data_IF_303447019637
#
_entry.id   IF_303447019637
#
_cell.length_a   1.000
_cell.length_b   1.000
_cell.length_c   1.000
_cell.angle_alpha   90.00
_cell.angle_beta   90.00
_cell.angle_gamma   90.00
#
_symmetry.space_group_name_H-M   'P 1'
#
loop_
_entity.id
_entity.type
_entity.pdbx_description
1 polymer ?
#
# COMPACT_ATOMS: atom_id res chain seq x y z
N UNK A 1 11.19 -0.14 -61.14
CA UNK A 1 11.09 -1.51 -60.14
C UNK A 1 11.87 -0.57 -59.31
N UNK A 2 11.09 -0.83 -58.04
CA UNK A 2 12.31 0.13 -56.95
C UNK A 2 10.96 0.15 -55.69
N UNK A 3 10.39 -0.99 -55.24
CA UNK A 3 9.13 -1.18 -54.14
C UNK A 3 9.81 -2.65 -53.51
N UNK A 4 10.42 -3.76 -54.25
CA UNK A 4 10.56 -4.87 -53.62
C UNK A 4 11.97 -5.08 -53.22
N UNK A 5 13.00 -4.49 -53.39
CA UNK A 5 14.47 -4.44 -52.90
C UNK A 5 14.08 -3.85 -50.99
N UNK A 6 13.69 -3.13 -50.95
CA UNK A 6 13.39 -2.37 -49.37
C UNK A 6 12.60 -3.26 -48.34
N UNK A 7 12.02 -3.97 -48.72
CA UNK A 7 11.06 -4.97 -47.80
C UNK A 7 12.21 -6.29 -47.45
N UNK A 8 12.78 -6.85 -48.41
CA UNK A 8 13.62 -7.91 -48.40
C UNK A 8 15.18 -7.38 -47.50
N UNK A 9 15.12 -6.46 -47.61
CA UNK A 9 16.55 -5.97 -46.74
C UNK A 9 16.41 -5.44 -45.28
N UNK A 10 15.05 -5.17 -44.94
CA UNK A 10 14.61 -4.86 -43.84
C UNK A 10 14.83 -6.17 -42.76
N UNK A 11 13.93 -7.08 -43.27
CA UNK A 11 13.69 -8.81 -43.27
C UNK A 11 15.45 -9.20 -42.88
N UNK A 12 16.10 -9.30 -43.63
CA UNK A 12 17.25 -9.85 -43.28
C UNK A 12 18.01 -9.52 -41.79
N UNK A 13 17.88 -7.86 -42.16
CA UNK A 13 18.53 -7.40 -40.24
C UNK A 13 17.68 -7.65 -39.37
N UNK A 14 16.71 -7.77 -39.31
CA UNK A 14 16.06 -8.42 -37.91
C UNK A 14 16.46 -9.87 -37.52
N UNK A 15 17.17 -10.42 -38.58
CA UNK A 15 17.52 -12.06 -37.92
C UNK A 15 18.80 -12.30 -38.21
N UNK A 16 19.86 -10.84 -38.63
CA UNK A 16 21.53 -11.11 -38.40
C UNK A 16 21.46 -10.97 -37.22
N UNK A 17 22.89 -11.66 -36.97
CA UNK A 17 23.67 -11.58 -35.99
C UNK A 17 24.93 -10.31 -35.97
N UNK A 18 25.13 -9.52 -34.57
CA UNK A 18 25.72 -9.15 -34.65
C UNK A 18 27.17 -8.84 -35.17
N UNK A 19 27.81 -9.68 -35.56
CA UNK A 19 28.98 -9.97 -35.83
C UNK A 19 28.57 -9.63 -38.22
N UNK A 20 27.52 -10.14 -38.20
CA UNK A 20 26.81 -10.18 -40.20
C UNK A 20 26.19 -8.90 -39.88
N UNK A 21 25.81 -7.91 -39.29
CA UNK A 21 25.61 -6.46 -39.27
C UNK A 21 26.93 -5.41 -39.08
N UNK A 22 27.83 -5.69 -38.83
CA UNK A 22 29.44 -5.55 -38.81
C UNK A 22 29.71 -5.65 -40.00
N UNK A 23 29.92 -6.66 -40.16
CA UNK A 23 30.49 -6.51 -41.89
C UNK A 23 29.89 -6.39 -42.97
N UNK A 24 28.59 -6.26 -42.87
CA UNK A 24 27.56 -5.04 -43.61
C UNK A 24 27.80 -3.56 -44.05
N UNK A 25 28.46 -3.28 -42.42
CA UNK A 25 28.28 -1.46 -42.30
C UNK A 25 29.64 -1.45 -42.79
N UNK A 26 30.73 -2.22 -42.62
CA UNK A 26 32.17 -1.90 -43.18
C UNK A 26 32.28 -1.77 -44.94
N UNK A 27 31.50 -2.69 -45.62
CA UNK A 27 31.11 -2.86 -46.93
C UNK A 27 30.60 -1.63 -47.41
N UNK A 28 29.92 -0.63 -47.18
CA UNK A 28 29.08 0.99 -47.61
C UNK A 28 30.25 1.28 -47.71
N UNK A 29 29.70 2.35 -48.05
CA UNK A 29 30.75 3.96 -48.38
C UNK A 29 30.11 4.66 -46.99
N UNK A 30 31.52 5.27 -46.25
CA UNK A 30 31.52 6.06 -45.27
C UNK A 30 30.38 7.02 -44.90
N UNK A 31 29.56 7.43 -46.01
CA UNK A 31 28.56 8.24 -45.85
C UNK A 31 27.37 8.04 -45.46
N UNK A 32 27.34 6.65 -46.25
CA UNK A 32 25.93 6.08 -45.88
C UNK A 32 25.79 4.94 -44.80
N UNK A 33 26.99 4.12 -44.18
CA UNK A 33 27.22 3.36 -43.38
C UNK A 33 26.66 4.29 -41.96
N UNK A 34 27.00 5.91 -42.40
CA UNK A 34 26.87 6.61 -40.78
C UNK A 34 25.36 6.63 -41.06
N UNK A 35 24.43 7.04 -41.77
CA UNK A 35 23.10 7.01 -42.01
C UNK A 35 22.41 5.72 -41.46
N UNK A 36 22.99 4.04 -41.86
CA UNK A 36 22.51 3.23 -41.54
C UNK A 36 22.68 3.09 -39.78
N UNK A 37 23.88 3.35 -39.76
CA UNK A 37 24.11 3.59 -38.08
C UNK A 37 23.18 4.30 -37.03
N UNK A 38 22.94 5.35 -37.83
CA UNK A 38 21.94 6.18 -37.40
C UNK A 38 20.59 5.40 -37.20
N UNK A 39 20.43 5.14 -38.02
CA UNK A 39 18.74 4.74 -38.42
C UNK A 39 18.49 3.28 -37.93
N UNK A 40 19.86 2.48 -37.53
CA UNK A 40 19.41 1.33 -36.39
C UNK A 40 19.49 1.75 -35.17
N UNK A 41 20.44 2.55 -34.76
CA UNK A 41 20.01 3.55 -33.46
C UNK A 41 19.19 4.13 -32.86
N UNK A 42 18.15 4.62 -33.65
CA UNK A 42 16.48 5.02 -33.69
C UNK A 42 15.76 4.19 -33.81
N UNK A 43 15.93 3.14 -34.66
CA UNK A 43 15.14 1.98 -34.31
C UNK A 43 15.06 0.82 -33.79
N UNK A 44 16.34 0.63 -32.84
CA UNK A 44 16.89 0.02 -31.48
C UNK A 44 16.35 0.49 -30.23
N UNK A 45 15.54 1.25 -30.12
CA UNK A 45 14.69 1.98 -29.35
C UNK A 45 13.57 0.68 -28.99
N UNK A 46 14.06 -0.16 -27.95
CA UNK A 46 13.11 -1.52 -27.42
C UNK A 46 11.62 -0.40 -26.99
N UNK A 47 10.11 -0.99 -27.09
CA UNK A 47 9.40 -0.24 -26.52
C UNK A 47 9.89 -0.90 -24.96
N UNK A 48 10.07 0.56 -24.47
CA UNK A 48 10.42 0.62 -22.22
C UNK A 48 9.21 0.14 -21.96
N UNK A 49 9.26 -1.40 -21.30
CA UNK A 49 8.51 -1.88 -20.73
C UNK A 49 8.02 -1.16 -19.17
N UNK A 50 6.91 -1.04 -18.83
CA UNK A 50 6.11 -0.59 -17.88
C UNK A 50 6.76 -1.30 -16.62
N UNK A 51 7.94 -0.50 -15.48
CA UNK A 51 8.47 -1.21 -14.72
C UNK A 51 9.32 -0.42 -14.32
N UNK A 52 10.40 0.54 -15.03
CA UNK A 52 11.58 1.02 -14.49
C UNK A 52 11.07 2.65 -13.66
N UNK A 53 11.09 2.53 -12.92
CA UNK A 53 10.84 4.10 -11.85
C UNK A 53 12.06 4.86 -12.34
N UNK A 54 11.90 5.57 -12.88
CA UNK A 54 12.37 6.71 -13.86
C UNK A 54 13.00 7.09 -12.31
N UNK A 55 14.17 6.87 -11.83
CA UNK A 55 14.86 8.04 -10.78
C UNK A 55 14.65 9.53 -11.37
N UNK A 56 14.33 10.38 -10.13
CA UNK A 56 14.50 11.58 -11.04
C UNK A 56 15.89 12.48 -10.28
N UNK A 57 15.94 12.75 -11.46
CA UNK A 57 17.24 13.46 -11.05
C UNK A 57 17.81 14.32 -9.72
N UNK A 58 18.74 14.06 -9.32
CA UNK A 58 18.70 14.86 -7.74
C UNK A 58 19.00 16.48 -8.33
N UNK A 59 19.94 16.42 -9.41
CA UNK A 59 19.88 18.18 -9.91
C UNK A 59 18.13 18.61 -10.12
N UNK A 60 17.70 18.38 -9.76
CA UNK A 60 16.03 18.84 -9.84
C UNK A 60 15.93 19.31 -8.78
N UNK A 61 16.00 19.15 -7.29
CA UNK A 61 16.03 20.09 -6.04
C UNK A 61 15.33 19.77 -5.71
N UNK A 62 14.55 18.50 -5.75
CA UNK A 62 13.14 17.80 -5.20
C UNK A 62 12.97 17.37 -3.68
N UNK A 63 12.25 17.46 -3.09
CA UNK A 63 11.45 16.20 -2.32
C UNK A 63 12.15 14.67 -2.39
N UNK A 64 12.75 13.75 -2.60
CA UNK A 64 12.42 13.00 -3.08
C UNK A 64 11.71 11.83 -2.88
N UNK A 65 10.63 12.35 -2.02
CA UNK A 65 9.30 11.73 -1.43
C UNK A 65 8.43 12.60 -1.50
N UNK A 66 7.00 12.88 -2.11
CA UNK A 66 5.65 13.23 -1.86
C UNK A 66 5.95 13.88 -0.28
N UNK A 67 5.26 14.87 -0.20
CA UNK A 67 4.59 14.97 1.04
C UNK A 67 3.63 14.76 1.27
N UNK A 68 2.97 13.93 2.29
CA UNK A 68 2.04 13.35 3.39
C UNK A 68 0.92 13.83 3.14
N UNK A 69 -0.70 13.17 2.87
CA UNK A 69 -1.35 14.43 2.49
C UNK A 69 -1.94 14.88 4.12
N UNK A 70 -1.65 14.58 5.43
CA UNK A 70 -1.75 15.63 6.49
C UNK A 70 -1.04 16.82 6.58
N UNK A 71 0.13 16.45 6.13
CA UNK A 71 1.15 17.87 5.95
C UNK A 71 0.69 18.57 4.70
N UNK A 72 -0.08 18.28 3.88
CA UNK A 72 -0.79 18.93 2.78
C UNK A 72 -2.04 19.75 3.54
N UNK A 73 -2.74 18.62 4.20
CA UNK A 73 -3.58 19.43 4.95
C UNK A 73 -3.51 20.45 5.95
N UNK A 74 -2.35 19.75 6.66
CA UNK A 74 -1.91 21.47 7.64
C UNK A 74 -1.64 22.68 6.69
N UNK A 75 -0.64 22.24 5.21
CA UNK A 75 -0.41 23.44 4.62
C UNK A 75 -1.46 24.13 4.09
N UNK A 76 -2.30 23.74 3.49
CA UNK A 76 -3.06 24.04 3.26
C UNK A 76 -4.34 25.26 4.23
N UNK A 77 -4.49 24.65 5.33
CA UNK A 77 -4.66 25.36 6.45
C UNK A 77 -4.42 26.67 6.51
N UNK A 78 -2.58 26.34 6.83
CA UNK A 78 -1.83 27.70 7.72
C UNK A 78 -1.88 28.81 5.78
N UNK A 79 -1.84 28.00 5.05
CA UNK A 79 -1.15 29.05 3.60
C UNK A 79 -3.13 29.80 3.08
N UNK A 80 -4.28 29.03 3.82
CA UNK A 80 -5.64 29.62 3.40
C UNK A 80 -5.90 30.54 4.50
N UNK A 81 -5.20 30.35 5.95
CA UNK A 81 -5.24 30.91 7.33
C UNK A 81 -5.65 32.74 6.76
N UNK A 82 -4.98 33.59 5.98
CA UNK A 82 -5.27 35.02 5.66
C UNK A 82 -6.51 35.44 5.43
N UNK A 83 -7.79 34.20 4.55
CA UNK A 83 -8.43 34.47 3.79
C UNK A 83 -9.54 34.55 4.99
N UNK A 84 -9.39 34.47 6.35
CA UNK A 84 -10.44 34.79 7.32
C UNK A 84 -10.92 35.84 7.39
N UNK A 85 -9.94 37.11 7.55
CA UNK A 85 -10.19 38.81 7.31
C UNK A 85 -11.62 39.19 6.30
N UNK A 86 -11.80 38.58 5.24
CA UNK A 86 -12.40 38.75 4.43
C UNK A 86 -14.22 38.64 4.38
N UNK A 87 -15.05 39.63 4.60
CA UNK A 87 -16.92 39.11 4.58
C UNK A 87 -17.17 39.51 3.57
N UNK A 88 -17.80 38.39 2.51
CA UNK A 88 -18.05 38.70 1.31
C UNK A 88 -19.37 38.95 0.30
N UNK A 89 -20.29 38.49 1.99
CA UNK A 89 -22.02 39.16 1.35
C UNK A 89 -22.51 39.93 0.33
N UNK A 90 -22.02 40.72 0.22
CA UNK A 90 -22.71 42.33 -0.74
C UNK A 90 -23.04 42.09 -1.72
N UNK A 91 -21.52 41.65 -2.32
CA UNK A 91 -21.37 41.06 -3.90
C UNK A 91 -21.43 40.47 -4.34
N UNK A 92 -22.26 39.12 -3.86
CA UNK A 92 -22.30 37.86 -4.15
C UNK A 92 -23.94 37.80 -4.41
N UNK A 93 -24.54 38.43 -3.52
CA UNK A 93 -26.35 38.69 -4.18
C UNK A 93 -26.78 39.06 -5.10
N UNK A 94 -25.94 40.15 -6.07
CA UNK A 94 -26.51 40.74 -7.14
C UNK A 94 -26.22 40.66 -8.14
N UNK A 95 -25.68 39.14 -8.33
CA UNK A 95 -25.40 38.16 -9.71
C UNK A 95 -25.77 36.86 -10.05
N UNK A 96 -26.64 36.43 -9.71
CA UNK A 96 -27.00 35.09 -9.49
C UNK A 96 -28.34 34.85 -10.59
N UNK A 97 -28.18 34.42 -11.86
CA UNK A 97 -29.06 33.36 -11.92
C UNK A 97 -28.43 32.05 -13.12
N UNK A 98 -29.53 31.40 -12.43
CA UNK A 98 -28.97 30.07 -13.00
C UNK A 98 -27.68 29.20 -13.37
N UNK A 99 -28.11 27.53 -13.15
CA UNK A 99 -26.94 26.63 -12.86
C UNK A 99 -26.55 26.76 -11.05
N UNK A 100 -26.42 25.30 -10.25
CA UNK A 100 -25.81 25.10 -9.17
C UNK A 100 -24.47 25.86 -9.41
N UNK A 101 -24.46 26.91 -9.14
CA UNK A 101 -23.47 28.35 -9.46
C UNK A 101 -22.75 28.30 -8.29
N UNK A 102 -23.20 28.12 -6.97
CA UNK A 102 -22.44 28.37 -5.71
C UNK A 102 -21.04 27.76 -5.45
N UNK A 103 -21.05 26.46 -5.80
CA UNK A 103 -19.34 26.09 -5.67
C UNK A 103 -18.48 26.80 -6.70
N UNK A 104 -19.37 27.05 -7.52
CA UNK A 104 -17.76 27.53 -9.04
C UNK A 104 -17.68 28.97 -9.28
N UNK A 105 -18.74 29.68 -8.04
CA UNK A 105 -18.42 30.88 -8.26
C UNK A 105 -17.68 31.48 -7.02
N UNK A 106 -18.12 30.75 -5.95
CA UNK A 106 -16.70 30.56 -4.65
C UNK A 106 -15.38 29.96 -5.16
N UNK A 107 -15.41 28.72 -5.96
CA UNK A 107 -14.53 28.59 -6.08
C UNK A 107 -13.10 29.31 -6.92
N UNK A 108 -13.91 30.64 -8.21
CA UNK A 108 -13.30 31.31 -9.19
C UNK A 108 -13.54 32.88 -8.46
N UNK A 109 -13.68 33.05 -7.58
CA UNK A 109 -13.67 34.52 -6.76
C UNK A 109 -12.65 34.36 -5.75
N UNK A 110 -12.54 33.10 -4.97
CA UNK A 110 -11.33 32.37 -4.12
C UNK A 110 -9.66 32.04 -4.69
N UNK A 111 -9.98 31.27 -6.21
CA UNK A 111 -9.07 31.40 -6.86
C UNK A 111 -8.15 33.04 -7.05
N UNK A 112 -9.19 33.66 -7.34
CA UNK A 112 -8.93 35.05 -8.36
C UNK A 112 -8.18 36.16 -6.59
N UNK A 113 -8.73 35.67 -5.27
CA UNK A 113 -8.21 36.31 -3.90
C UNK A 113 -6.52 35.45 -3.82
N UNK A 114 -6.37 34.40 -4.15
CA UNK A 114 -5.41 33.54 -3.51
C UNK A 114 -4.26 34.47 -5.06
N UNK A 115 -4.39 34.36 -5.95
CA UNK A 115 -3.78 34.83 -7.15
C UNK A 115 -3.30 35.98 -7.18
N UNK A 116 -4.64 37.37 -6.60
CA UNK A 116 -4.03 38.26 -6.61
C UNK A 116 -3.05 38.86 -5.47
N UNK A 117 -2.46 38.30 -4.72
CA UNK A 117 -1.45 38.93 -4.10
C UNK A 117 0.05 38.62 -5.07
N UNK A 118 -0.33 38.37 -6.25
CA UNK A 118 1.39 38.19 -6.69
C UNK A 118 0.81 37.69 -8.35
N UNK A 119 0.35 38.25 -9.33
CA UNK A 119 0.67 37.92 -10.80
C UNK A 119 -0.30 36.63 -10.91
N UNK A 120 -1.31 36.88 -12.12
CA UNK A 120 -1.77 36.04 -13.01
C UNK A 120 -1.77 34.45 -13.04
N UNK A 121 -3.50 33.69 -12.89
CA UNK A 121 -3.70 32.49 -13.14
C UNK A 121 -3.49 31.77 -14.59
N UNK A 122 -2.11 32.38 -15.12
CA UNK A 122 -1.24 31.76 -16.19
C UNK A 122 -0.58 31.15 -14.73
N UNK A 123 -0.03 29.42 -15.31
CA UNK A 123 0.64 28.40 -14.49
C UNK A 123 2.04 29.20 -14.65
N UNK A 124 2.54 29.95 -13.79
CA UNK A 124 3.54 30.54 -12.93
C UNK A 124 4.82 29.85 -13.76
N UNK A 125 5.39 30.31 -15.18
CA UNK A 125 6.03 29.98 -15.58
C UNK A 125 7.64 29.50 -15.01
N UNK A 126 8.03 30.33 -13.80
CA UNK A 126 9.15 30.65 -13.54
C UNK A 126 9.12 30.74 -11.99
N UNK A 127 9.30 29.30 -11.75
CA UNK A 127 9.44 28.76 -10.39
C UNK A 127 10.36 27.66 -10.13
N UNK A 128 11.07 27.44 -11.46
CA UNK A 128 12.36 26.58 -11.24
C UNK A 128 11.68 25.40 -11.24
N UNK A 129 10.57 24.88 -11.22
CA UNK A 129 9.60 23.80 -10.92
C UNK A 129 9.86 22.83 -12.56
N UNK A 130 10.58 21.91 -12.84
CA UNK A 130 10.21 21.22 -14.25
C UNK A 130 8.76 20.85 -14.46
N UNK A 131 7.93 21.10 -15.57
CA UNK A 131 6.82 20.75 -16.14
C UNK A 131 6.35 19.16 -16.10
N UNK A 132 7.54 18.50 -15.94
CA UNK A 132 7.24 16.86 -15.36
C UNK A 132 6.90 16.64 -14.01
N UNK A 133 7.07 17.84 -13.33
CA UNK A 133 6.41 17.40 -11.93
C UNK A 133 5.03 17.36 -11.56
N UNK A 134 4.28 18.12 -12.27
CA UNK A 134 3.03 18.50 -12.82
C UNK A 134 2.03 16.83 -13.03
N UNK A 135 3.08 16.14 -14.03
CA UNK A 135 2.65 15.14 -14.89
C UNK A 135 3.04 13.70 -13.92
N UNK A 136 4.00 13.68 -12.58
CA UNK A 136 4.34 12.46 -11.66
C UNK A 136 3.56 13.01 -10.28
N UNK A 137 3.46 14.01 -10.02
CA UNK A 137 2.43 13.99 -8.60
C UNK A 137 1.16 14.22 -8.92
N UNK A 138 0.17 14.11 -7.09
CA UNK A 138 -1.04 13.76 -7.43
C UNK A 138 -1.46 15.22 -6.86
N UNK A 139 -2.62 15.32 -7.40
CA UNK A 139 -3.22 16.02 -6.22
C UNK A 139 -4.63 16.11 -5.49
N UNK A 140 -4.42 16.43 -4.12
CA UNK A 140 -5.20 16.21 -3.34
C UNK A 140 -6.47 17.45 -2.80
N UNK A 141 -7.44 17.45 -2.70
CA UNK A 141 -8.48 17.86 -2.21
C UNK A 141 -8.83 18.10 -0.49
N UNK A 142 -8.37 19.97 -0.25
CA UNK A 142 -8.80 19.83 1.06
C UNK A 142 -9.98 20.95 1.13
N UNK A 143 -10.47 20.94 2.46
CA UNK A 143 -11.50 22.55 3.05
C UNK A 143 -10.07 23.51 2.99
N UNK A 144 -10.38 24.59 2.92
CA UNK A 144 -9.62 26.28 3.32
C UNK A 144 -9.59 26.03 4.58
N UNK A 145 -9.38 26.83 5.24
CA UNK A 145 -9.23 27.20 7.11
C UNK A 145 -10.73 27.51 7.19
N UNK A 146 -11.51 28.45 6.73
CA UNK A 146 -13.08 28.57 7.00
C UNK A 146 -13.66 27.09 6.95
N UNK A 147 -13.01 26.18 6.04
CA UNK A 147 -14.63 25.21 5.87
C UNK A 147 -15.47 25.21 5.00
N UNK A 148 -15.46 26.82 4.32
CA UNK A 148 -16.23 26.96 3.26
C UNK A 148 -16.20 26.72 1.88
N UNK A 149 -14.59 26.80 0.78
CA UNK A 149 -14.38 26.00 -0.04
C UNK A 149 -13.37 25.22 0.28
N UNK A 150 -13.18 24.16 -1.16
CA UNK A 150 -12.30 23.16 -1.77
C UNK A 150 -11.16 24.05 -1.91
N UNK A 151 -9.83 23.65 -1.99
CA UNK A 151 -8.46 23.82 -2.48
C UNK A 151 -7.85 22.68 -3.00
N UNK A 152 -6.99 22.33 -4.12
CA UNK A 152 -6.27 21.31 -4.78
C UNK A 152 -4.60 21.98 -4.51
N UNK A 153 -4.38 20.83 -3.98
CA UNK A 153 -2.91 21.52 -3.30
C UNK A 153 -2.28 19.53 -4.04
N UNK A 154 -1.02 19.87 -4.97
CA UNK A 154 -0.19 19.34 -5.56
C UNK A 154 0.78 18.54 -4.44
N UNK A 155 1.01 17.28 -4.69
CA UNK A 155 1.80 16.48 -3.26
C UNK A 155 3.32 16.60 -3.39
N UNK A 156 3.77 16.87 -4.38
CA UNK A 156 4.76 17.26 -4.85
C UNK A 156 5.43 18.85 -4.80
N UNK A 157 4.84 19.18 -5.16
CA UNK A 157 5.00 20.58 -5.74
C UNK A 157 4.60 21.76 -4.20
N UNK A 158 3.84 21.30 -3.70
CA UNK A 158 2.91 22.19 -2.88
C UNK A 158 1.98 23.27 -3.43
N UNK A 159 1.60 23.23 -4.97
CA UNK A 159 1.00 24.22 -5.42
C UNK A 159 -0.68 24.40 -5.27
N UNK A 160 -0.70 25.18 -4.79
CA UNK A 160 -2.65 24.89 -4.46
C UNK A 160 -3.16 25.96 -5.61
N UNK A 161 -3.55 25.71 -5.96
CA UNK A 161 -5.09 26.08 -6.89
C UNK A 161 -6.63 25.67 -6.56
N UNK A 162 -7.54 26.61 -6.67
CA UNK A 162 -8.93 26.29 -6.39
C UNK A 162 -9.65 25.64 -7.55
N UNK A 163 -8.99 26.20 -9.00
CA UNK A 163 -10.06 25.72 -9.62
C UNK A 163 -9.06 24.01 -10.10
N UNK A 164 -9.96 23.34 -10.47
CA UNK A 164 -10.22 21.81 -10.17
C UNK A 164 -8.66 21.66 -11.31
N UNK A 165 -7.58 21.11 -11.14
CA UNK A 165 -6.72 19.94 -11.96
C UNK A 165 -7.27 19.79 -13.16
N UNK A 166 -6.55 19.66 -14.25
CA UNK A 166 -6.93 18.79 -15.77
C UNK A 166 -6.91 17.26 -15.14
N UNK A 167 -5.54 16.93 -14.29
CA UNK A 167 -5.17 15.73 -13.84
C UNK A 167 -5.63 15.54 -12.86
N UNK A 168 -6.62 16.00 -12.02
CA UNK A 168 -7.33 16.06 -10.76
C UNK A 168 -8.29 14.67 -10.80
N UNK A 169 -7.89 13.50 -10.45
CA UNK A 169 -8.56 12.19 -10.55
C UNK A 169 -9.51 12.21 -9.50
N UNK A 170 -10.66 12.67 -8.73
CA UNK A 170 -11.38 12.28 -8.22
C UNK A 170 -11.68 10.76 -8.26
N UNK A 171 -11.37 9.87 -7.21
CA UNK A 171 -12.22 8.61 -7.03
C UNK A 171 -13.50 8.37 -7.37
N UNK A 172 -13.83 7.79 -8.24
CA UNK A 172 -15.05 7.74 -8.77
C UNK A 172 -16.04 7.09 -7.65
N UNK A 173 -17.22 7.07 -7.41
CA UNK A 173 -17.88 6.18 -6.35
C UNK A 173 -17.99 4.46 -6.56
N UNK A 174 -17.35 3.77 -8.02
CA UNK A 174 -17.19 2.51 -7.65
C UNK A 174 -15.55 2.51 -7.23
N UNK A 175 -14.81 3.29 -7.46
CA UNK A 175 -13.67 3.19 -7.14
C UNK A 175 -13.42 3.67 -5.62
N UNK A 176 -13.95 4.18 -4.86
CA UNK A 176 -14.45 4.29 -3.43
C UNK A 176 -14.93 2.86 -2.69
N UNK A 177 -16.14 2.53 -3.55
CA UNK A 177 -16.73 1.35 -3.40
C UNK A 177 -15.62 0.42 -3.36
N UNK A 178 -15.09 0.06 -4.31
CA UNK A 178 -13.92 -1.09 -4.38
C UNK A 178 -12.65 -0.60 -3.26
N UNK A 179 -12.03 0.32 -2.98
CA UNK A 179 -11.45 0.58 -2.11
C UNK A 179 -11.79 -0.16 -0.54
N UNK A 180 -13.43 0.50 -0.38
CA UNK A 180 -13.75 0.03 1.15
C UNK A 180 -13.64 -1.58 1.04
N UNK A 181 -13.83 -2.20 0.02
CA UNK A 181 -14.03 -3.91 -0.21
C UNK A 181 -12.55 -4.58 -0.14
N UNK A 182 -11.96 -3.61 -0.01
CA UNK A 182 -10.61 -4.27 0.10
C UNK A 182 -10.47 -4.38 1.71
N UNK A 183 -10.80 -3.59 2.67
CA UNK A 183 -10.79 -3.33 4.46
C UNK A 183 -10.11 -2.55 5.06
N UNK A 184 -9.39 -3.34 5.78
CA UNK A 184 -8.64 -1.81 6.40
C UNK A 184 -6.93 -1.65 6.11
N UNK A 185 -6.95 -0.40 6.00
CA UNK A 185 -5.40 -0.34 5.62
C UNK A 185 -4.55 -0.47 6.20
N UNK A 186 -2.89 -1.16 5.99
CA UNK A 186 -2.18 -1.72 6.55
C UNK A 186 -1.85 -0.88 7.97
N UNK A 187 -1.83 0.35 7.62
CA UNK A 187 -1.24 1.17 9.28
C UNK A 187 -2.17 1.04 10.22
N UNK A 188 -3.57 1.25 9.36
CA UNK A 188 -4.38 1.18 10.64
C UNK A 188 -4.67 -0.23 11.42
N UNK A 189 -4.53 -1.36 11.08
CA UNK A 189 -4.18 -2.62 11.35
C UNK A 189 -4.05 -2.49 12.66
N UNK A 190 -2.80 -2.19 13.42
CA UNK A 190 -2.66 -2.12 15.24
C UNK A 190 -3.87 -1.55 16.00
N UNK A 191 -4.50 -0.76 15.52
CA UNK A 191 -6.05 0.04 16.02
C UNK A 191 -7.05 -1.31 15.77
N UNK A 192 -7.03 -1.47 14.86
CA UNK A 192 -8.69 -2.85 14.50
C UNK A 192 -7.93 -3.93 15.48
N UNK A 193 -6.64 -4.67 15.34
CA UNK A 193 -6.54 -5.55 16.37
C UNK A 193 -7.27 -5.43 17.94
N UNK A 194 -6.52 -4.02 18.82
CA UNK A 194 -7.13 -3.50 19.70
C UNK A 194 -8.22 -3.65 19.97
N UNK A 195 -9.04 -3.08 18.79
CA UNK A 195 -10.50 -2.88 18.79
C UNK A 195 -11.06 -4.61 18.96
N UNK A 196 -10.94 -5.35 17.92
CA UNK A 196 -11.60 -6.89 17.94
C UNK A 196 -11.00 -7.56 19.53
N UNK A 197 -10.12 -7.45 19.64
CA UNK A 197 -9.53 -8.10 21.32
C UNK A 197 -10.25 -7.36 22.41
N UNK A 198 -10.41 -6.23 22.39
CA UNK A 198 -11.13 -5.24 23.40
C UNK A 198 -12.88 -5.23 23.38
N UNK A 199 -13.28 -4.78 22.07
CA UNK A 199 -14.46 -4.92 22.14
C UNK A 199 -15.32 -5.94 21.97
N UNK A 200 -14.85 -6.53 20.95
CA UNK A 200 -15.40 -8.38 20.38
C UNK A 200 -14.78 -9.24 21.47
N UNK A 201 -14.12 -9.58 22.17
CA UNK A 201 -13.07 -9.95 23.28
C UNK A 201 -12.92 -11.39 22.54
N UNK A 202 -12.47 -11.55 20.96
CA UNK A 202 -12.25 -12.12 19.69
C UNK A 202 -10.45 -12.32 19.05
N UNK A 203 -10.00 -13.36 18.55
CA UNK A 203 -8.68 -13.50 17.98
C UNK A 203 -9.54 -12.57 16.81
N UNK A 204 -8.35 -11.68 16.15
CA UNK A 204 -8.31 -11.11 14.95
C UNK A 204 -7.56 -12.20 13.86
N UNK A 205 -8.09 -12.58 12.65
CA UNK A 205 -7.63 -12.94 11.51
C UNK A 205 -7.35 -12.17 10.79
N UNK A 206 -6.43 -11.77 10.44
CA UNK A 206 -5.81 -11.04 9.53
C UNK A 206 -5.69 -11.87 7.86
N UNK A 207 -6.70 -11.16 6.67
CA UNK A 207 -6.38 -11.68 5.44
C UNK A 207 -5.63 -10.79 4.77
N UNK A 208 -4.68 -11.26 3.93
CA UNK A 208 -3.98 -9.87 3.06
C UNK A 208 -3.05 -10.77 1.87
N UNK A 209 -3.07 -9.88 1.02
CA UNK A 209 -2.38 -10.62 -0.26
C UNK A 209 -1.00 -10.74 0.15
N UNK A 210 -0.26 -11.43 -0.57
CA UNK A 210 1.13 -11.70 -0.32
C UNK A 210 2.16 -10.03 -0.35
N UNK A 211 1.91 -9.51 -0.97
CA UNK A 211 3.03 -7.91 -0.71
C UNK A 211 2.64 -7.27 0.92
N UNK A 212 1.18 -7.48 0.92
CA UNK A 212 0.15 -6.95 2.40
C UNK A 212 0.61 -7.84 3.21
N UNK A 213 0.86 -9.23 3.05
CA UNK A 213 1.38 -9.72 4.17
C UNK A 213 2.96 -9.78 4.86
N UNK A 214 3.56 -9.64 3.83
CA UNK A 214 5.23 -9.73 3.44
C UNK A 214 5.25 -8.45 4.62
N UNK A 215 4.46 -7.05 3.87
CA UNK A 215 4.90 -5.90 4.36
C UNK A 215 4.60 -5.80 6.21
N UNK A 216 3.49 -6.53 6.28
CA UNK A 216 3.01 -6.54 7.79
C UNK A 216 4.11 -7.87 8.77
N UNK A 217 4.70 -8.76 8.02
CA UNK A 217 5.51 -9.73 8.42
C UNK A 217 6.98 -8.54 8.96
N UNK A 218 7.10 -7.59 8.07
CA UNK A 218 8.20 -6.98 8.20
C UNK A 218 7.69 -5.54 9.54
N UNK A 219 6.64 -4.92 9.67
CA UNK A 219 5.87 -4.73 10.58
C UNK A 219 6.03 -5.20 11.79
N UNK A 220 5.47 -6.19 12.12
CA UNK A 220 5.88 -6.96 13.04
C UNK A 220 7.19 -7.82 13.99
N UNK A 221 7.79 -7.32 12.68
CA UNK A 221 9.58 -7.84 13.09
C UNK A 221 10.08 -6.50 14.32
N UNK A 222 9.74 -5.72 13.18
CA UNK A 222 10.37 -4.61 13.63
C UNK A 222 9.67 -3.77 15.13
N UNK A 223 8.25 -3.90 15.21
CA UNK A 223 7.74 -2.87 15.97
C UNK A 223 8.03 -3.73 17.39
N UNK A 224 8.46 -2.53 18.19
CA UNK A 224 8.67 -3.03 19.75
C UNK A 224 7.26 -3.76 20.59
N UNK A 225 6.10 -3.23 19.98
CA UNK A 225 4.61 -3.82 20.72
C UNK A 225 3.94 -4.59 19.86
N UNK A 226 4.80 -5.56 19.62
CA UNK A 226 4.62 -7.13 18.73
C UNK A 226 6.02 -8.12 18.35
N UNK A 227 5.88 -9.06 18.88
CA UNK A 227 6.48 -10.03 18.48
C UNK A 227 5.71 -11.07 16.98
N UNK A 228 6.51 -11.46 16.07
CA UNK A 228 6.61 -12.31 15.05
C UNK A 228 6.84 -13.97 16.13
N UNK A 229 5.81 -14.58 15.36
CA UNK A 229 5.25 -16.24 15.19
C UNK A 229 5.54 -16.76 14.25
N UNK A 230 6.70 -17.15 13.37
CA UNK A 230 6.78 -17.25 11.92
C UNK A 230 6.09 -18.92 12.00
N UNK A 231 5.38 -19.45 11.71
CA UNK A 231 4.47 -20.34 11.72
C UNK A 231 4.49 -21.65 10.63
N UNK A 232 5.31 -20.95 9.53
CA UNK A 232 5.83 -21.21 8.21
C UNK A 232 6.53 -23.18 8.27
N UNK A 233 7.31 -22.98 9.68
CA UNK A 233 8.38 -23.79 10.26
C UNK A 233 7.52 -24.79 10.91
N UNK A 234 6.21 -24.92 10.95
CA UNK A 234 5.76 -26.01 11.31
C UNK A 234 4.96 -26.78 10.12
N UNK A 235 5.09 -26.81 9.30
CA UNK A 235 4.75 -27.65 8.36
C UNK A 235 4.99 -29.00 8.48
N UNK A 236 6.79 -29.02 8.73
CA UNK A 236 6.99 -30.64 9.09
C UNK A 236 7.48 -30.41 11.04
N UNK A 237 6.43 -31.15 12.01
CA UNK A 237 6.34 -30.56 13.50
C UNK A 237 7.82 -31.57 13.40
N UNK A 238 8.86 -30.25 14.49
CA UNK A 238 9.91 -30.25 14.53
C UNK A 238 10.19 -29.88 16.32
N UNK A 239 10.87 -30.77 16.76
CA UNK A 239 11.31 -30.25 18.33
C UNK A 239 11.71 -29.01 18.10
N UNK A 240 12.66 -28.39 17.47
CA UNK A 240 13.50 -26.96 17.21
C UNK A 240 12.42 -25.95 16.74
N UNK A 241 11.59 -26.24 15.90
CA UNK A 241 10.15 -25.29 15.62
C UNK A 241 9.19 -24.80 16.66
N UNK A 242 9.13 -26.24 17.17
CA UNK A 242 7.86 -25.85 18.38
C UNK A 242 8.31 -25.46 19.53
N UNK A 243 9.51 -25.43 19.82
CA UNK A 243 9.88 -24.33 21.28
C UNK A 243 10.49 -23.28 20.47
N UNK A 244 10.79 -22.82 19.60
CA UNK A 244 11.02 -22.01 18.79
C UNK A 244 9.49 -20.82 18.74
N UNK A 245 8.57 -20.94 18.19
CA UNK A 245 7.15 -20.90 18.93
C UNK A 245 6.81 -20.77 20.27
N UNK A 246 7.28 -21.51 20.71
CA UNK A 246 7.20 -21.73 22.50
C UNK A 246 7.58 -20.08 22.94
N UNK A 247 9.13 -19.56 22.52
CA UNK A 247 9.85 -18.77 23.04
C UNK A 247 9.06 -17.56 22.64
N UNK A 248 8.44 -17.65 21.31
CA UNK A 248 8.05 -16.01 20.39
C UNK A 248 6.85 -16.06 21.90
N UNK A 249 5.75 -17.01 21.94
CA UNK A 249 4.81 -16.47 22.94
C UNK A 249 5.02 -16.31 24.27
N UNK A 250 6.09 -16.96 24.75
CA UNK A 250 6.52 -16.57 26.57
C UNK A 250 6.98 -15.03 26.16
N UNK A 251 8.09 -15.02 25.16
CA UNK A 251 8.01 -13.67 25.21
C UNK A 251 7.33 -12.58 24.80
N UNK A 252 6.68 -13.01 24.67
CA UNK A 252 5.26 -11.59 24.13
C UNK A 252 4.27 -11.25 25.18
N UNK A 253 4.23 -12.81 26.24
CA UNK A 253 3.39 -12.88 27.31
C UNK A 253 4.32 -11.73 28.45
N UNK A 254 5.59 -12.22 28.43
CA UNK A 254 6.48 -11.46 29.06
C UNK A 254 6.15 -9.92 29.28
N UNK A 255 6.13 -9.34 27.59
CA UNK A 255 6.35 -8.06 27.67
C UNK A 255 4.94 -7.84 27.25
N UNK A 256 4.10 -8.25 27.45
CA UNK A 256 2.67 -7.51 27.00
C UNK A 256 2.58 -7.21 25.50
N UNK A 257 3.02 -7.92 24.79
CA UNK A 257 2.70 -7.25 23.34
C UNK A 257 1.66 -8.16 22.35
N UNK A 258 1.47 -7.92 21.11
CA UNK A 258 0.96 -8.63 19.83
C UNK A 258 1.77 -9.37 19.44
N UNK A 259 1.44 -10.90 19.95
CA UNK A 259 1.62 -12.24 19.45
C UNK A 259 1.01 -12.42 17.76
N UNK A 260 1.68 -11.69 16.30
CA UNK A 260 1.45 -12.15 15.57
C UNK A 260 1.83 -13.52 14.78
N UNK A 261 0.74 -14.42 14.75
CA UNK A 261 1.18 -15.64 14.21
C UNK A 261 1.14 -15.71 12.35
N UNK A 262 2.42 -15.95 12.00
CA UNK A 262 2.00 -16.03 10.59
C UNK A 262 2.21 -17.42 9.93
N UNK A 263 1.31 -17.85 9.18
CA UNK A 263 1.07 -19.00 8.37
C UNK A 263 1.50 -19.04 7.35
N UNK A 264 2.20 -18.34 6.63
CA UNK A 264 2.48 -17.67 4.73
C UNK A 264 1.82 -18.66 4.32
N UNK A 265 1.84 -19.28 2.94
CA UNK A 265 1.31 -19.74 2.01
C UNK A 265 0.68 -21.07 2.30
N UNK A 266 1.25 -21.97 3.46
CA UNK A 266 0.68 -23.51 3.77
C UNK A 266 -0.01 -23.17 5.06
N UNK A 267 -0.85 -23.13 4.97
CA UNK A 267 -1.63 -23.64 6.51
C UNK A 267 -1.25 -24.45 7.60
N UNK A 268 -0.54 -24.51 8.28
CA UNK A 268 -0.27 -25.60 9.57
C UNK A 268 -1.16 -26.16 9.56
N UNK A 269 -1.15 -27.57 10.38
CA UNK A 269 -2.82 -28.27 10.85
C UNK A 269 -2.37 -27.78 12.88
N UNK A 270 -2.89 -27.05 12.79
CA UNK A 270 -2.79 -26.44 14.29
C UNK A 270 -4.01 -27.18 14.82
N UNK A 271 -5.11 -27.93 14.68
CA UNK A 271 -6.00 -28.43 15.38
C UNK A 271 -5.59 -30.20 15.26
N UNK A 272 -4.91 -30.88 14.19
CA UNK A 272 -5.32 -32.17 14.55
C UNK A 272 -3.12 -32.84 14.96
N UNK A 273 -2.33 -31.92 14.40
CA UNK A 273 -1.08 -31.47 14.39
C UNK A 273 -0.05 -31.07 15.36
N UNK A 274 -0.56 -29.95 15.58
CA UNK A 274 0.23 -29.20 16.50
C UNK A 274 -0.50 -28.99 18.21
N UNK A 275 -1.58 -28.98 18.32
CA UNK A 275 -2.35 -28.29 19.38
C UNK A 275 -2.58 -29.56 19.90
N UNK A 276 -1.94 -30.86 19.98
CA UNK A 276 -2.27 -32.06 20.30
C UNK A 276 -1.49 -32.26 21.86
N UNK A 277 -1.87 -33.14 22.90
CA UNK A 277 -1.73 -33.35 23.72
C UNK A 277 -0.40 -33.41 24.37
N UNK A 278 0.38 -34.09 23.45
CA UNK A 278 1.74 -34.29 22.81
C UNK A 278 2.78 -33.58 22.77
N UNK A 279 2.11 -31.93 22.51
CA UNK A 279 3.03 -30.66 22.77
C UNK A 279 2.30 -29.59 23.58
N UNK A 280 1.24 -29.92 23.94
CA UNK A 280 0.41 -29.04 25.03
C UNK A 280 1.37 -28.07 26.10
N UNK A 281 2.48 -28.27 26.13
CA UNK A 281 3.50 -27.84 26.60
C UNK A 281 4.29 -26.89 26.11
N UNK A 282 4.26 -26.91 24.59
CA UNK A 282 5.24 -25.81 23.69
C UNK A 282 3.74 -25.09 22.93
N UNK A 283 2.74 -25.41 22.55
CA UNK A 283 2.01 -25.08 21.12
C UNK A 283 0.72 -25.72 22.35
N UNK A 284 0.03 -24.93 23.10
CA UNK A 284 -1.42 -24.84 23.63
C UNK A 284 -2.46 -25.04 22.65
N UNK A 285 -3.72 -25.90 22.97
CA UNK A 285 -4.72 -24.80 22.02
C UNK A 285 -5.51 -23.41 22.52
N UNK A 286 -5.30 -23.24 23.90
CA UNK A 286 -5.47 -22.12 24.79
C UNK A 286 -5.32 -20.84 23.90
N UNK A 287 -4.00 -20.88 22.69
CA UNK A 287 -3.27 -19.84 22.13
C UNK A 287 -4.29 -19.06 21.26
N UNK A 288 -5.53 -20.52 21.05
CA UNK A 288 -6.42 -19.77 19.71
C UNK A 288 -7.53 -19.43 20.41
N UNK A 289 -7.99 -19.24 21.97
CA UNK A 289 -8.79 -18.83 22.60
C UNK A 289 -8.64 -17.39 23.26
N UNK A 290 -9.56 -16.73 22.90
CA UNK A 290 -9.36 -15.13 23.92
C UNK A 290 -9.56 -15.47 25.09
N UNK A 291 -8.45 -14.54 25.51
CA UNK A 291 -7.89 -15.11 27.29
C UNK A 291 -7.71 -16.55 27.64
N UNK A 292 -7.38 -17.71 26.88
CA UNK A 292 -6.98 -18.78 27.28
C UNK A 292 -5.71 -18.79 27.63
N UNK A 293 -4.69 -17.98 27.59
CA UNK A 293 -3.44 -17.86 28.66
C UNK A 293 -3.72 -17.48 29.62
N UNK A 294 -4.26 -16.61 30.23
CA UNK A 294 -4.75 -16.42 31.34
C UNK A 294 -4.82 -17.46 32.45
N UNK A 295 -5.21 -18.31 31.98
CA UNK A 295 -5.20 -20.18 32.70
C UNK A 295 -3.82 -19.70 33.29
N UNK A 296 -3.59 -20.53 34.82
CA UNK A 296 -2.45 -20.77 35.07
C UNK A 296 -1.89 -21.73 35.29
N UNK A 297 -2.80 -23.29 34.78
CA UNK A 297 -1.97 -24.36 34.44
C UNK A 297 -1.29 -24.30 33.26
N UNK A 298 -2.10 -23.53 32.57
CA UNK A 298 -1.32 -23.55 31.18
C UNK A 298 -0.17 -22.53 31.15
N UNK A 299 -0.16 -22.08 31.82
CA UNK A 299 1.43 -20.76 31.79
C UNK A 299 2.35 -22.11 32.43
N UNK A 300 2.12 -22.10 33.45
CA UNK A 300 3.16 -23.47 34.74
C UNK A 300 3.58 -24.56 33.62
N UNK A 301 3.07 -24.69 32.68
CA UNK A 301 3.09 -25.77 31.57
C UNK A 301 4.33 -25.24 30.26
N UNK A 302 3.92 -24.09 29.98
CA UNK A 302 4.72 -23.26 29.27
C UNK A 302 6.15 -22.75 29.28
N UNK A 303 5.88 -22.09 30.26
CA UNK A 303 6.90 -21.27 31.01
C UNK A 303 7.96 -22.42 31.37
N UNK A 304 9.26 -22.30 31.18
CA UNK A 304 10.38 -22.99 31.79
C UNK A 304 10.85 -22.22 32.86
N UNK A 305 11.67 -23.01 33.95
CA UNK A 305 11.97 -22.67 35.30
C UNK A 305 13.04 -21.21 35.02
N UNK A 306 13.75 -21.21 34.28
CA UNK A 306 14.82 -20.16 34.02
C UNK A 306 13.86 -18.40 33.07
N UNK A 307 12.75 -18.90 32.72
CA UNK A 307 12.11 -17.95 32.11
C UNK A 307 10.68 -17.00 33.22
N UNK A 308 10.44 -17.87 34.33
CA UNK A 308 9.82 -17.17 35.47
C UNK A 308 10.62 -16.35 35.90
N UNK A 309 9.45 -14.93 36.29
CA UNK A 309 10.20 -13.58 37.03
C UNK A 309 9.55 -13.85 38.03
N UNK A 310 10.65 -14.38 39.08
CA UNK A 310 10.43 -14.26 40.93
C UNK A 310 9.49 -16.10 40.92
N UNK A 311 9.70 -17.06 40.10
CA UNK A 311 9.19 -18.25 40.33
C UNK A 311 7.79 -17.90 39.60
N UNK A 312 7.13 -16.26 39.32
CA UNK A 312 5.98 -16.73 38.35
C UNK A 312 6.07 -16.62 37.06
N UNK A 313 4.93 -16.85 36.38
CA UNK A 313 4.74 -17.12 35.02
C UNK A 313 4.27 -15.55 34.55
N UNK A 314 4.37 -14.72 34.13
CA UNK A 314 4.13 -13.22 33.87
C UNK A 314 3.51 -13.15 32.64
N UNK A 315 1.62 -12.82 32.61
CA UNK A 315 1.29 -12.03 31.50
C UNK A 315 0.69 -10.65 31.64
N UNK A 316 1.69 -10.05 30.87
CA UNK A 316 1.78 -8.45 30.97
C UNK A 316 0.52 -8.16 30.96
N UNK A 317 -0.03 -7.06 30.89
CA UNK A 317 -1.84 -6.35 30.03
C UNK A 317 -0.81 -6.40 28.84
N UNK A 318 -2.05 -6.21 27.44
CA UNK A 318 -1.07 -5.80 26.36
C UNK A 318 -0.99 -6.84 25.27
N UNK A 319 -0.89 -8.11 25.93
CA UNK A 319 -0.62 -9.42 25.30
C UNK A 319 -1.85 -9.82 24.38
N UNK A 320 -1.62 -9.62 23.58
CA UNK A 320 -3.00 -9.83 22.02
C UNK A 320 -2.13 -11.21 21.09
N UNK A 321 -3.18 -12.32 20.50
CA UNK A 321 -2.71 -13.29 19.85
C UNK A 321 -3.52 -12.60 18.16
N UNK A 322 -3.04 -12.20 17.17
CA UNK A 322 -3.70 -12.32 15.86
C UNK A 322 -2.97 -13.31 14.55
N UNK A 323 -3.61 -14.07 14.14
CA UNK A 323 -3.24 -14.51 12.76
C UNK A 323 -3.28 -14.33 11.30
N UNK A 324 -2.28 -14.00 11.06
CA UNK A 324 -1.71 -13.72 9.81
C UNK A 324 -1.84 -14.82 8.38
N UNK A 325 -3.26 -14.55 7.40
CA UNK A 325 -3.01 -15.70 6.47
C UNK A 325 -3.25 -14.77 5.15
N UNK A 326 -2.63 -15.61 4.37
CA UNK A 326 -2.38 -15.03 3.04
C UNK A 326 -3.57 -15.37 1.95
N UNK A 327 -3.93 -14.36 0.95
CA UNK A 327 -5.02 -15.32 0.26
C UNK A 327 -4.12 -14.88 -1.12
N UNK A 328 -4.73 -15.78 -2.14
CA UNK A 328 -4.08 -15.80 -3.48
C UNK A 328 -4.84 -15.02 -4.76
N UNK A 329 -5.84 -14.60 -4.36
CA UNK A 329 -6.72 -13.45 -5.31
C UNK A 329 -7.49 -12.34 -4.88
N UNK A 330 -6.80 -11.20 -5.56
CA UNK A 330 -7.60 -9.74 -5.49
C UNK A 330 -9.30 -10.23 -5.55
N UNK A 331 -9.37 -10.95 -5.99
CA UNK A 331 -11.31 -11.36 -6.40
C UNK A 331 -12.09 -11.56 -5.31
N UNK A 332 -11.43 -10.71 -4.67
CA UNK A 332 -12.84 -10.78 -3.11
C UNK A 332 -13.30 -12.40 -2.55
N UNK A 333 -13.02 -13.33 -3.21
CA UNK A 333 -13.32 -14.85 -3.52
C UNK A 333 -11.75 -15.31 -1.81
N UNK A 334 -12.09 -15.73 -0.38
CA UNK A 334 -12.04 -15.68 0.49
C UNK A 334 -10.45 -16.80 0.17
N UNK A 335 -9.24 -16.52 0.67
CA UNK A 335 -7.87 -17.39 0.30
C UNK A 335 -7.43 -18.07 -0.36
N UNK A 336 -6.73 -18.47 -0.09
CA UNK A 336 -5.85 -19.35 -0.97
C UNK A 336 -6.63 -21.10 -1.04
N UNK A 337 -7.00 -21.35 0.36
CA UNK A 337 -7.40 -21.84 1.50
C UNK A 337 -9.22 -21.91 1.28
N UNK A 338 -9.44 -23.17 0.98
CA UNK A 338 -10.96 -23.33 1.11
C UNK A 338 -10.94 -23.12 2.76
N UNK A 339 -12.66 -22.32 3.03
CA UNK A 339 -12.99 -22.08 4.21
C UNK A 339 -13.32 -23.05 5.35
N UNK A 340 -13.84 -24.25 4.74
CA UNK A 340 -13.48 -25.80 5.24
C UNK A 340 -11.52 -26.18 5.83
N UNK A 341 -11.33 -25.67 5.04
CA UNK A 341 -9.70 -26.06 5.41
C UNK A 341 -8.69 -25.31 6.33
N UNK A 342 -9.23 -24.05 6.34
CA UNK A 342 -9.27 -23.17 7.91
C UNK A 342 -9.95 -23.64 8.58
N UNK A 343 -11.16 -23.91 8.55
CA UNK A 343 -12.02 -24.49 9.70
C UNK A 343 -11.32 -25.76 10.12
N UNK A 344 -11.18 -26.65 9.61
CA UNK A 344 -10.54 -27.76 10.10
C UNK A 344 -8.84 -27.83 10.53
N UNK A 345 -8.32 -26.91 10.11
CA UNK A 345 -6.70 -26.54 10.87
C UNK A 345 -6.69 -25.51 12.32
N UNK A 346 -7.15 -24.75 12.21
CA UNK A 346 -7.03 -23.91 13.19
C UNK A 346 -8.46 -23.57 14.04
N UNK A 347 -8.08 -24.67 15.08
CA UNK A 347 -9.05 -24.41 16.41
C UNK A 347 -9.93 -23.13 17.04
N UNK A 348 -10.67 -23.08 16.77
CA UNK A 348 -11.79 -22.18 17.64
C UNK A 348 -12.01 -20.70 16.00
N UNK A 349 -11.78 -21.17 15.27
CA UNK A 349 -11.36 -20.30 14.01
C UNK A 349 -13.03 -19.55 13.66
N UNK A 350 -14.02 -20.24 13.92
CA UNK A 350 -15.45 -19.42 14.19
C UNK A 350 -16.08 -18.88 15.00
N UNK A 351 -15.23 -18.54 16.05
CA UNK A 351 -14.85 -17.23 17.39
C UNK A 351 -13.95 -16.48 16.74
N UNK A 352 -13.36 -16.53 15.78
CA UNK A 352 -12.34 -15.26 15.32
C UNK A 352 -12.69 -14.28 14.44
N UNK A 353 -12.59 -13.04 14.48
CA UNK A 353 -13.18 -12.46 13.80
C UNK A 353 -12.34 -11.42 12.36
N UNK A 354 -12.73 -11.35 11.00
CA UNK A 354 -11.79 -11.51 10.30
C UNK A 354 -11.53 -10.20 9.63
N UNK A 355 -10.27 -9.55 10.21
CA UNK A 355 -9.75 -8.52 8.82
C UNK A 355 -9.15 -8.54 8.01
N UNK A 356 -9.74 -7.68 6.72
CA UNK A 356 -9.29 -7.57 5.45
C UNK A 356 -7.70 -6.67 5.74
N UNK A 357 -6.81 -6.95 4.85
CA UNK A 357 -5.77 -5.64 5.20
C UNK A 357 -5.62 -5.61 3.68
N UNK A 358 -5.06 -4.23 3.42
CA UNK A 358 -4.47 -3.95 2.29
C UNK A 358 -3.79 -3.02 2.24
N UNK A 359 -2.35 -2.83 1.28
CA UNK A 359 -1.37 -1.63 1.09
C UNK A 359 -1.64 -0.96 0.08
N UNK A 360 -0.84 0.01 -0.33
CA UNK A 360 -1.12 0.34 -1.47
C UNK A 360 -0.35 0.13 -2.75
N UNK A 361 -0.01 -0.76 -3.18
CA UNK A 361 -0.09 -1.57 -4.11
C UNK A 361 -1.28 -2.19 -4.41
N UNK A 362 -1.85 -2.98 -3.73
CA UNK A 362 -3.11 -3.81 -3.40
C UNK A 362 -4.26 -2.63 -3.95
N UNK A 363 -3.98 -1.68 -3.33
CA UNK A 363 -5.20 -0.27 -3.84
C UNK A 363 -4.55 0.21 -5.35
N UNK A 364 -3.53 0.01 -6.00
CA UNK A 364 -3.59 0.55 -7.15
C UNK A 364 -3.74 -0.63 -8.44
N UNK A 365 -3.28 -1.96 -7.68
CA UNK A 365 -3.98 -2.51 -8.79
C UNK A 365 -5.32 -3.13 -9.18
N UNK A 366 -6.35 -2.95 -7.44
CA UNK A 366 -7.86 -3.03 -7.74
C UNK A 366 -8.24 -1.74 -8.70
N UNK A 367 -7.57 -0.85 -8.45
CA UNK A 367 -7.94 0.71 -9.45
C UNK A 367 -7.86 0.30 -10.64
N UNK A 368 -6.48 -0.16 -11.27
CA UNK A 368 -6.34 -0.57 -12.50
C UNK A 368 -6.98 -1.39 -12.79
N UNK A 369 -7.22 -2.80 -12.64
CA UNK A 369 -8.30 -3.72 -12.98
C UNK A 369 -10.03 -3.41 -13.29
N UNK A 370 -10.37 -2.13 -12.35
CA UNK A 370 -11.28 -1.51 -12.73
C UNK A 370 -11.37 -0.55 -13.65
N UNK A 371 -10.19 -0.07 -13.95
CA UNK A 371 -10.50 1.18 -15.74
C UNK A 371 -9.35 -0.26 -16.76
N UNK A 372 -8.74 -1.03 -16.47
CA UNK A 372 -9.20 -1.94 -17.48
C UNK A 372 -10.22 -2.57 -17.90
N UNK A 373 -11.37 -2.99 -17.30
CA UNK A 373 -11.92 -4.11 -17.41
C UNK A 373 -11.27 -5.55 -17.43
N UNK A 374 -9.86 -5.99 -17.21
CA UNK A 374 -9.50 -7.08 -17.25
C UNK A 374 -8.57 -7.10 -15.82
N UNK A 375 -9.21 -8.47 -14.79
CA UNK A 375 -8.60 -8.98 -14.19
C UNK A 375 -7.20 -9.47 -14.21
N UNK A 376 -6.18 -8.57 -13.35
CA UNK A 376 -4.98 -8.48 -13.49
C UNK A 376 -4.57 -10.28 -13.15
N UNK A 377 -3.96 -11.19 -14.08
CA UNK A 377 -4.10 -12.82 -13.76
C UNK A 377 -2.38 -13.16 -13.01
#
# INVERSE_FOLDING_TARGET
MGAGASTELSARLGAASSEDVRELLAALPPAEGQKVAEAIQVSSAEPKAAGEEDEIPPSWGWPKEPYDPEALRLYVLEATKPTQQESWDEALAARSIDGKKEDFVEEKAFANLLLNKEGTGEAKKDRGIDPHAYEKGKWYRFLNYKGDCYVYVHNHTRDITATRPENFAELTEEEKALIKKLGTYIKEVPVEIERVYTKEKAIPILYGSQTSCEAMKTFFYYNKNSTLLDATKLKRVNAGALEECRRAMVWSMKLGTTLCIYCGDILPDFQEKICISKYKDTFPLSLFMYGGMENELVRERLFRDDEKEGGQCPVRPGFMVCIMLMYDTMGLAMSSFRAEEIRGKIPEYDRMVQIRIYNDDDRLKALEELRTGRRAE
#
